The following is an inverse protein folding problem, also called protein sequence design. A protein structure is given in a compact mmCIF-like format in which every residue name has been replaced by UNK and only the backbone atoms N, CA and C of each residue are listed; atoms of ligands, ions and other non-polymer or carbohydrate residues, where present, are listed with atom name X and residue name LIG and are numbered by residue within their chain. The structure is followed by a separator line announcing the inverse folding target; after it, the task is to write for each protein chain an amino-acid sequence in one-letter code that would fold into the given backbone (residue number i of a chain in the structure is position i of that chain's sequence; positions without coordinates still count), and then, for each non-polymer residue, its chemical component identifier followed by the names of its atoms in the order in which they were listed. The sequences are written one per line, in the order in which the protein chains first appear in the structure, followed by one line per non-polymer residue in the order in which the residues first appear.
data_IF_265219793872
#
_entry.id   IF_265219793872
#
_cell.length_a   1.000
_cell.length_b   1.000
_cell.length_c   1.000
_cell.angle_alpha   90.00
_cell.angle_beta   90.00
_cell.angle_gamma   90.00
#
_symmetry.space_group_name_H-M   'P 1'
#
loop_
_entity.id
_entity.type
_entity.pdbx_description
1 polymer ?
#
# COMPACT_ATOMS: atom_id res chain seq x y z
N UNK A 1 -10.60 42.26 -1.15
CA UNK A 1 -10.29 41.85 0.01
C UNK A 1 -11.00 42.28 0.63
N UNK A 2 -11.33 43.77 1.64
CA UNK A 2 -11.71 44.10 3.00
C UNK A 2 -13.49 43.84 2.85
N UNK A 3 -14.25 44.37 1.92
CA UNK A 3 -16.00 43.89 1.59
C UNK A 3 -16.30 42.19 2.33
N UNK A 4 -15.57 41.74 1.26
CA UNK A 4 -16.05 39.87 1.83
C UNK A 4 -16.15 39.80 3.23
N UNK A 5 -14.96 40.37 3.53
CA UNK A 5 -14.84 40.21 4.92
C UNK A 5 -15.92 40.75 6.25
N UNK A 6 -15.74 42.12 5.63
CA UNK A 6 -17.01 42.57 6.45
C UNK A 6 -18.37 42.49 6.19
N UNK A 7 -18.37 41.70 4.75
CA UNK A 7 -19.99 40.95 4.50
C UNK A 7 -20.32 39.90 5.48
N UNK A 8 -18.90 38.94 5.27
CA UNK A 8 -19.37 37.82 6.49
C UNK A 8 -19.51 37.97 7.87
N UNK A 9 -18.43 38.97 8.38
CA UNK A 9 -18.85 39.48 9.76
C UNK A 9 -20.45 40.10 10.03
N UNK A 10 -20.64 40.62 8.85
CA UNK A 10 -21.83 40.80 8.73
C UNK A 10 -23.19 40.47 9.04
N UNK A 11 -23.23 39.17 8.08
CA UNK A 11 -23.83 38.27 8.01
C UNK A 11 -23.90 37.28 9.28
N UNK A 12 -23.29 37.01 9.98
CA UNK A 12 -22.31 36.25 10.79
C UNK A 12 -22.80 36.93 12.02
N UNK A 13 -23.18 38.43 12.55
CA UNK A 13 -23.23 39.51 13.14
C UNK A 13 -25.10 39.13 12.89
N UNK A 14 -25.55 39.84 12.38
CA UNK A 14 -26.86 39.82 12.43
C UNK A 14 -27.48 38.71 12.74
N UNK A 15 -26.90 37.50 11.88
CA UNK A 15 -27.44 35.80 12.75
C UNK A 15 -27.81 36.05 13.84
N UNK A 16 -26.28 36.13 14.55
CA UNK A 16 -26.36 35.69 16.11
C UNK A 16 -27.16 36.90 16.50
N UNK A 17 -27.79 38.29 16.34
CA UNK A 17 -28.71 38.96 16.77
C UNK A 17 -30.51 38.31 16.68
N UNK A 18 -30.53 37.59 15.05
CA UNK A 18 -31.76 37.22 15.11
C UNK A 18 -32.08 35.93 15.61
N UNK A 19 -31.13 34.76 15.75
CA UNK A 19 -31.33 33.58 16.93
C UNK A 19 -32.00 33.86 17.57
N UNK A 20 -32.36 34.73 18.45
CA UNK A 20 -33.51 34.87 19.21
C UNK A 20 -34.77 35.46 19.30
N UNK A 21 -34.74 35.96 18.16
CA UNK A 21 -36.09 36.49 17.86
C UNK A 21 -37.30 35.90 15.95
N UNK A 22 -35.97 35.39 15.50
CA UNK A 22 -36.54 35.04 13.97
C UNK A 22 -35.21 33.87 13.58
N UNK A 23 -35.50 33.00 13.71
CA UNK A 23 -34.57 31.95 13.58
C UNK A 23 -35.16 31.38 11.97
N UNK A 24 -35.70 31.74 11.74
CA UNK A 24 -35.93 31.71 9.54
C UNK A 24 -35.03 32.79 9.04
N UNK A 25 -34.90 33.53 9.83
CA UNK A 25 -34.04 34.51 8.92
C UNK A 25 -32.39 34.52 9.51
N UNK A 26 -32.35 34.24 10.82
CA UNK A 26 -31.09 33.49 11.29
C UNK A 26 -30.37 32.65 10.46
N UNK A 27 -31.33 31.39 9.93
CA UNK A 27 -30.98 30.41 8.90
C UNK A 27 -30.15 30.89 7.37
N UNK A 28 -31.04 32.28 7.02
CA UNK A 28 -31.24 32.53 5.92
C UNK A 28 -30.08 33.52 5.79
N UNK A 29 -29.17 33.94 6.56
CA UNK A 29 -28.18 35.17 7.14
C UNK A 29 -26.80 34.22 6.89
N UNK A 30 -27.30 32.55 7.87
CA UNK A 30 -26.08 31.69 7.41
C UNK A 30 -25.92 30.83 6.04
N UNK A 31 -27.15 31.00 5.73
CA UNK A 31 -27.12 30.65 4.14
C UNK A 31 -26.55 31.48 3.30
N UNK A 32 -26.43 32.50 2.97
CA UNK A 32 -25.88 33.89 2.59
C UNK A 32 -24.28 34.04 3.00
N UNK A 33 -23.74 33.64 4.49
CA UNK A 33 -22.59 33.58 4.26
C UNK A 33 -21.65 31.98 3.85
N UNK A 34 -22.41 31.29 4.07
CA UNK A 34 -21.80 30.30 3.22
C UNK A 34 -21.77 29.93 2.12
N UNK A 35 -22.94 30.96 1.13
CA UNK A 35 -22.69 31.40 -0.28
C UNK A 35 -21.22 31.77 -0.55
N UNK A 36 -21.08 33.32 -0.14
CA UNK A 36 -20.17 33.90 -0.16
C UNK A 36 -18.76 32.98 0.01
N UNK A 37 -18.84 32.22 0.75
CA UNK A 37 -17.08 31.09 1.64
C UNK A 37 -17.66 29.84 0.66
N UNK A 38 -18.21 29.99 -0.18
CA UNK A 38 -18.30 29.15 -1.59
C UNK A 38 -17.63 29.39 -2.45
N UNK A 39 -18.36 30.63 -2.90
CA UNK A 39 -17.94 31.40 -3.95
C UNK A 39 -16.36 31.36 -3.95
N UNK A 40 -15.79 32.01 -5.34
CA UNK A 40 -14.42 32.22 -5.59
C UNK A 40 -14.09 33.39 -5.41
N UNK A 41 -14.24 34.37 -4.65
CA UNK A 41 -14.31 35.63 -3.76
C UNK A 41 -13.05 35.63 -3.23
N UNK A 42 -12.16 36.41 -3.41
CA UNK A 42 -11.27 36.60 -2.51
C UNK A 42 -11.55 37.26 -1.25
N UNK A 43 -10.90 36.87 -0.02
CA UNK A 43 -11.82 36.88 1.22
C UNK A 43 -10.21 36.52 2.33
N UNK A 44 -9.80 36.89 3.08
CA UNK A 44 -9.05 36.59 4.45
C UNK A 44 -9.58 35.58 5.19
N UNK A 45 -8.54 34.23 4.42
CA UNK A 45 -9.39 33.00 5.29
C UNK A 45 -9.03 33.02 6.72
N UNK A 46 -8.13 33.53 7.41
CA UNK A 46 -7.68 33.76 8.90
C UNK A 46 -8.31 34.78 9.10
N UNK A 47 -8.82 35.72 8.96
CA UNK A 47 -10.21 36.23 9.34
C UNK A 47 -11.70 35.91 9.20
N UNK A 48 -11.75 34.99 8.43
CA UNK A 48 -13.21 34.69 7.96
C UNK A 48 -13.29 32.94 9.27
N UNK A 49 -11.92 32.57 9.44
CA UNK A 49 -11.88 31.60 10.56
C UNK A 49 -12.23 32.24 11.95
N UNK A 50 -11.99 33.38 12.56
CA UNK A 50 -11.62 33.84 13.34
C UNK A 50 -13.36 34.39 13.69
N UNK A 51 -13.71 34.92 12.83
CA UNK A 51 -15.27 35.29 12.58
C UNK A 51 -16.11 34.41 12.87
N UNK A 52 -15.91 32.97 12.28
CA UNK A 52 -16.70 31.83 12.28
C UNK A 52 -16.71 31.26 13.64
N UNK A 53 -15.52 31.09 14.03
CA UNK A 53 -15.16 30.74 15.98
C UNK A 53 -15.96 31.69 16.62
N UNK A 54 -15.57 32.86 16.51
CA UNK A 54 -16.44 33.71 17.78
C UNK A 54 -17.62 33.75 17.65
N UNK A 55 -18.37 33.41 16.53
CA UNK A 55 -19.90 33.21 16.14
C UNK A 55 -20.67 32.25 16.17
N UNK A 56 -19.42 31.14 16.11
CA UNK A 56 -19.72 29.40 16.94
C UNK A 56 -20.59 28.90 15.08
N UNK A 57 -20.14 29.47 14.28
CA UNK A 57 -20.78 29.11 12.91
C UNK A 57 -20.19 27.57 12.50
N UNK A 58 -20.25 26.22 12.75
CA UNK A 58 -19.65 25.07 12.86
C UNK A 58 -20.04 25.01 11.06
N UNK A 59 -20.60 25.10 10.49
CA UNK A 59 -20.87 24.91 9.02
C UNK A 59 -19.18 25.26 8.22
N UNK A 60 -19.88 26.62 8.79
CA UNK A 60 -18.67 27.87 7.80
C UNK A 60 -17.02 27.13 8.26
N UNK A 61 -16.85 26.56 9.47
CA UNK A 61 -15.61 26.74 9.98
C UNK A 61 -15.56 25.27 9.18
N UNK A 62 -15.98 24.02 9.17
CA UNK A 62 -15.49 22.66 8.53
C UNK A 62 -15.17 23.32 6.89
N UNK A 63 -15.83 23.95 6.66
CA UNK A 63 -16.04 24.30 4.84
C UNK A 63 -14.63 25.10 4.54
N UNK A 64 -14.41 25.88 5.57
CA UNK A 64 -13.16 27.04 5.45
C UNK A 64 -11.78 25.71 5.71
N UNK A 65 -11.81 24.89 6.44
CA UNK A 65 -10.75 24.19 7.38
C UNK A 65 -10.61 23.35 5.95
N UNK A 66 -12.06 22.62 4.70
CA UNK A 66 -11.84 21.75 3.98
C UNK A 66 -11.21 22.55 2.98
N UNK A 67 -11.26 23.72 2.84
CA UNK A 67 -10.32 24.53 1.78
C UNK A 67 -8.72 24.82 2.25
N UNK A 68 -9.01 24.94 3.12
CA UNK A 68 -7.44 25.06 3.69
C UNK A 68 -6.29 23.85 3.88
N UNK A 69 -7.18 22.39 3.89
CA UNK A 69 -6.61 21.17 4.08
C UNK A 69 -6.30 20.55 5.46
N UNK A 70 -7.14 21.72 6.51
CA UNK A 70 -6.68 21.40 7.97
C UNK A 70 -7.30 20.30 8.19
N UNK A 71 -7.29 19.30 7.99
CA UNK A 71 -8.19 18.05 8.11
C UNK A 71 -8.09 17.69 9.67
N UNK A 72 -7.09 18.16 10.18
CA UNK A 72 -6.69 17.49 11.37
C UNK A 72 -7.88 18.44 12.42
N UNK A 73 -7.66 19.83 12.26
CA UNK A 73 -8.62 20.60 12.73
C UNK A 73 -10.16 20.10 12.87
N UNK A 74 -10.64 20.18 11.77
CA UNK A 74 -12.26 19.30 11.49
C UNK A 74 -12.51 18.18 12.95
N UNK A 75 -11.15 17.17 12.86
CA UNK A 75 -11.37 16.06 13.60
C UNK A 75 -11.61 16.18 14.99
N UNK A 76 -10.46 17.20 15.61
CA UNK A 76 -10.30 17.81 16.96
C UNK A 76 -11.57 18.79 17.02
N UNK A 77 -12.11 19.64 16.46
CA UNK A 77 -13.61 20.44 16.79
C UNK A 77 -14.76 19.52 16.98
N UNK A 78 -14.80 18.32 16.27
CA UNK A 78 -15.84 17.51 16.38
C UNK A 78 -15.50 16.56 17.78
N UNK A 79 -14.57 16.09 17.82
CA UNK A 79 -13.89 15.38 19.31
C UNK A 79 -14.25 16.37 20.42
N UNK A 80 -13.88 17.41 20.64
CA UNK A 80 -14.27 18.18 21.84
C UNK A 80 -15.76 18.66 21.85
N UNK A 81 -16.36 18.91 20.47
CA UNK A 81 -17.93 18.73 21.02
C UNK A 81 -18.36 17.58 21.71
N UNK A 82 -18.20 16.51 21.24
CA UNK A 82 -18.47 15.35 21.40
C UNK A 82 -18.00 14.69 23.25
N UNK A 83 -16.59 15.70 23.72
CA UNK A 83 -16.32 15.60 24.91
C UNK A 83 -17.55 16.81 25.76
N UNK A 84 -17.91 17.67 25.27
CA UNK A 84 -18.46 18.80 26.11
C UNK A 84 -19.95 18.28 25.96
N UNK A 85 -20.50 17.42 25.13
CA UNK A 85 -21.52 17.15 25.30
C UNK A 85 -21.62 15.86 26.23
N UNK A 86 -20.86 14.77 26.22
CA UNK A 86 -20.33 14.10 27.21
C UNK A 86 -20.14 14.00 28.80
N UNK A 87 -19.39 15.38 29.27
CA UNK A 87 -19.05 16.18 30.27
C UNK A 87 -20.65 16.53 30.72
N UNK A 88 -21.67 16.87 29.61
CA UNK A 88 -22.71 17.65 30.44
C UNK A 88 -24.12 16.66 30.39
N UNK A 89 -23.78 15.60 30.26
CA UNK A 89 -24.61 14.43 30.51
C UNK A 89 -25.94 14.88 29.80
N UNK A 90 -25.79 15.63 29.10
CA UNK A 90 -27.29 16.52 28.05
C UNK A 90 -27.32 15.49 26.87
N UNK A 91 -28.13 14.49 27.10
CA UNK A 91 -28.52 13.73 25.84
C UNK A 91 -29.18 14.52 24.69
N UNK A 92 -28.03 13.83 23.87
CA UNK A 92 -28.38 14.58 22.23
C UNK A 92 -30.00 14.85 21.60
N UNK A 93 -31.07 16.12 21.20
CA UNK A 93 -31.97 16.15 20.91
C UNK A 93 -32.03 14.94 19.75
N UNK A 94 -33.19 14.30 19.97
CA UNK A 94 -33.32 13.39 19.27
C UNK A 94 -33.80 13.69 17.44
N UNK A 95 -32.86 13.44 16.64
CA UNK A 95 -32.60 13.51 15.26
C UNK A 95 -31.10 14.54 14.81
N UNK A 96 -30.41 14.82 15.80
CA UNK A 96 -29.12 15.23 14.86
C UNK A 96 -27.96 14.15 15.31
N UNK A 97 -27.26 14.28 14.07
CA UNK A 97 -26.09 13.03 13.90
C UNK A 97 -25.12 13.49 15.21
N UNK A 98 -24.70 12.37 16.04
CA UNK A 98 -23.57 12.59 16.93
C UNK A 98 -22.56 12.88 16.57
N UNK A 99 -21.66 14.19 16.88
CA UNK A 99 -20.83 14.49 16.78
C UNK A 99 -19.70 13.36 16.47
N UNK A 100 -20.01 12.26 17.09
CA UNK A 100 -18.80 10.83 17.01
C UNK A 100 -18.71 10.55 15.93
N UNK A 101 -20.41 10.85 15.23
CA UNK A 101 -20.21 9.95 13.73
C UNK A 101 -19.73 10.52 12.92
N UNK A 102 -19.72 11.63 13.01
CA UNK A 102 -19.19 12.77 11.68
C UNK A 102 -17.40 12.65 11.63
N UNK A 103 -16.92 12.08 12.99
CA UNK A 103 -15.51 12.40 13.19
C UNK A 103 -15.35 10.29 12.05
N UNK A 104 -16.35 9.66 12.18
CA UNK A 104 -15.93 8.55 11.39
C UNK A 104 -16.04 9.13 9.89
N UNK A 105 -17.35 9.65 9.62
CA UNK A 105 -17.66 10.21 8.35
C UNK A 105 -16.43 10.52 7.85
N UNK A 106 -15.78 11.77 8.40
CA UNK A 106 -15.08 12.59 7.99
C UNK A 106 -12.98 12.02 7.40
N UNK A 107 -12.85 10.92 8.82
CA UNK A 107 -11.74 9.94 8.69
C UNK A 107 -11.65 8.85 7.31
N UNK A 108 -12.88 8.69 6.87
CA UNK A 108 -13.31 8.09 5.59
C UNK A 108 -13.35 8.29 4.51
N UNK A 109 -13.83 10.44 4.53
CA UNK A 109 -13.23 11.15 3.33
C UNK A 109 -12.24 11.47 3.12
N UNK A 110 -11.33 11.58 4.41
CA UNK A 110 -9.89 12.17 4.41
C UNK A 110 -8.50 11.44 4.88
N UNK A 111 -9.33 10.18 5.13
CA UNK A 111 -8.08 9.30 6.04
C UNK A 111 -6.86 8.90 4.81
N UNK A 112 -7.15 8.57 3.62
CA UNK A 112 -6.75 8.31 2.28
C UNK A 112 -5.40 9.28 1.85
N UNK A 113 -5.70 11.01 1.95
CA UNK A 113 -4.82 11.68 1.84
C UNK A 113 -4.33 11.83 3.33
N UNK A 114 -4.51 11.69 4.26
CA UNK A 114 -3.81 12.10 5.75
C UNK A 114 -3.67 11.12 6.53
N UNK A 115 -2.53 9.83 6.54
CA UNK A 115 -2.66 8.78 7.11
C UNK A 115 -2.44 9.36 8.85
N UNK A 116 -2.31 10.21 8.93
CA UNK A 116 -2.06 10.98 10.58
C UNK A 116 -3.24 10.88 11.21
N UNK A 117 -4.41 10.81 10.76
CA UNK A 117 -5.76 11.27 11.26
C UNK A 117 -6.03 10.25 11.88
N UNK A 118 -5.66 8.81 11.54
CA UNK A 118 -5.89 7.69 12.25
C UNK A 118 -5.39 7.14 13.61
N UNK A 119 -4.58 7.39 13.80
CA UNK A 119 -3.66 6.96 15.24
C UNK A 119 -4.38 8.19 15.80
N UNK A 120 -4.65 9.54 15.76
CA UNK A 120 -5.63 10.31 16.24
C UNK A 120 -7.12 10.43 16.51
N UNK A 121 -7.61 9.63 15.89
CA UNK A 121 -8.85 9.34 15.92
C UNK A 121 -9.06 8.07 16.54
N UNK A 122 -8.13 6.68 16.59
CA UNK A 122 -8.04 5.74 17.01
C UNK A 122 -7.55 6.13 18.80
N UNK A 123 -7.39 6.90 19.38
CA UNK A 123 -6.79 7.36 20.57
C UNK A 123 -7.96 8.13 21.00
N UNK A 124 -9.02 9.12 20.33
CA UNK A 124 -10.22 9.86 20.63
C UNK A 124 -11.25 8.77 21.10
N UNK A 125 -11.87 7.54 20.01
CA UNK A 125 -12.47 6.19 20.35
C UNK A 125 -12.74 5.78 21.62
N UNK A 126 -10.98 5.52 21.80
CA UNK A 126 -11.06 5.04 23.11
C UNK A 126 -10.60 5.73 24.69
N UNK A 127 -10.76 6.72 24.27
CA UNK A 127 -10.84 7.90 25.72
C UNK A 127 -11.74 7.56 26.63
N UNK A 128 -13.02 7.19 26.09
CA UNK A 128 -13.95 6.44 27.03
C UNK A 128 -14.93 5.86 26.98
N UNK A 129 -15.48 4.69 27.93
CA UNK A 129 -15.64 3.31 27.40
C UNK A 129 -17.18 3.60 26.70
N UNK A 130 -17.84 4.42 26.69
CA UNK A 130 -19.20 5.16 26.19
C UNK A 130 -19.37 5.27 24.90
N UNK A 131 -17.48 6.20 24.38
CA UNK A 131 -17.39 6.10 22.87
C UNK A 131 -16.88 4.46 22.36
N UNK A 132 -16.20 3.71 23.20
CA UNK A 132 -15.60 2.50 22.92
C UNK A 132 -16.59 1.55 22.51
N UNK A 133 -17.70 1.23 23.03
CA UNK A 133 -19.04 0.28 23.49
C UNK A 133 -19.35 0.75 21.55
N UNK A 134 -19.98 2.32 21.49
CA UNK A 134 -20.78 2.82 21.56
C UNK A 134 -20.39 2.27 19.12
N UNK A 135 -18.82 2.87 19.13
CA UNK A 135 -17.88 2.72 18.04
C UNK A 135 -17.15 1.58 17.86
N UNK A 136 -17.85 0.27 18.58
CA UNK A 136 -16.43 -1.31 18.29
C UNK A 136 -16.79 -1.58 17.14
N UNK A 137 -17.81 -1.29 16.38
CA UNK A 137 -17.93 -1.99 14.92
C UNK A 137 -16.85 -0.87 14.02
N UNK A 138 -16.98 0.35 14.13
CA UNK A 138 -16.21 1.38 13.47
C UNK A 138 -14.55 1.51 13.78
N UNK A 139 -14.79 0.95 14.99
CA UNK A 139 -12.86 0.57 15.34
C UNK A 139 -12.44 -0.44 14.18
N UNK A 140 -13.26 -1.57 14.46
CA UNK A 140 -13.15 -2.55 13.24
C UNK A 140 -12.46 -2.47 12.43
N UNK A 141 -13.38 -1.96 11.71
CA UNK A 141 -13.21 -1.16 9.89
C UNK A 141 -12.40 -0.43 9.80
N UNK A 142 -11.92 0.39 10.85
CA UNK A 142 -10.52 1.30 10.84
C UNK A 142 -9.52 0.43 10.99
N UNK A 143 -9.87 -0.17 12.01
CA UNK A 143 -8.95 -1.00 11.94
C UNK A 143 -8.03 -2.53 10.74
N UNK A 144 -9.35 -3.14 10.18
CA UNK A 144 -9.13 -3.63 8.64
C UNK A 144 -8.58 -2.64 7.91
N UNK A 145 -9.29 -1.25 7.77
CA UNK A 145 -8.79 -0.04 6.45
C UNK A 145 -7.31 0.10 6.67
N UNK A 146 -6.83 0.25 8.07
CA UNK A 146 -5.79 0.61 8.71
C UNK A 146 -4.63 -0.30 7.89
N UNK A 147 -4.82 -1.45 7.87
CA UNK A 147 -4.25 -3.07 7.81
C UNK A 147 -4.05 -2.91 6.50
N UNK A 148 -4.91 -2.75 5.51
CA UNK A 148 -5.05 -2.48 3.95
C UNK A 148 -4.30 -1.70 3.05
N UNK A 149 -4.61 -0.73 3.58
CA UNK A 149 -3.64 0.60 3.22
C UNK A 149 -2.05 0.70 3.91
N UNK A 150 -1.81 -0.44 4.85
CA UNK A 150 -0.35 -0.65 5.81
C UNK A 150 0.13 0.68 5.99
N UNK A 151 -0.82 1.44 7.02
CA UNK A 151 -0.81 2.96 7.35
C UNK A 151 0.06 3.01 8.68
N UNK A 152 -0.15 1.82 9.18
CA UNK A 152 0.38 2.19 10.51
C UNK A 152 0.92 0.35 10.94
N UNK A 153 2.31 0.02 11.65
CA UNK A 153 2.45 -1.60 12.24
C UNK A 153 1.65 -1.43 13.48
N UNK A 154 1.26 -3.08 13.72
CA UNK A 154 0.55 -3.57 14.50
C UNK A 154 0.62 -3.35 15.96
N UNK A 155 2.21 -3.27 16.19
CA UNK A 155 2.66 -2.53 17.52
C UNK A 155 2.09 -0.99 17.36
N UNK A 156 2.11 -0.15 16.52
CA UNK A 156 2.08 1.10 16.75
C UNK A 156 0.26 1.33 17.27
N UNK A 157 -0.33 0.20 16.31
CA UNK A 157 -2.06 0.43 16.83
C UNK A 157 -2.22 0.08 18.45
N UNK A 158 -1.08 -0.75 19.07
CA UNK A 158 -1.57 -1.76 20.36
C UNK A 158 -0.67 -0.82 21.39
N UNK A 159 0.47 0.24 20.74
CA UNK A 159 1.25 1.09 21.75
C UNK A 159 -0.26 2.54 21.59
N UNK A 160 -1.22 2.98 21.16
CA UNK A 160 -1.95 4.24 20.71
C UNK A 160 -3.06 3.59 21.75
N UNK A 161 -3.89 2.09 21.32
CA UNK A 161 -4.79 1.89 22.20
C UNK A 161 -4.03 1.78 24.23
N UNK A 162 -3.33 1.17 24.44
CA UNK A 162 -2.60 0.95 25.51
C UNK A 162 -2.14 2.13 26.40
N UNK A 163 -2.42 3.57 25.77
CA UNK A 163 -2.51 4.66 26.40
C UNK A 163 -3.64 5.05 27.07
N UNK A 164 -4.57 4.47 26.57
CA UNK A 164 -5.91 4.53 27.26
C UNK A 164 -6.79 3.12 27.85
N UNK A 165 -6.53 3.62 29.24
CA UNK A 165 -6.95 2.43 30.18
C UNK A 165 -8.25 2.18 30.08
N UNK A 166 -8.99 2.63 29.07
CA UNK A 166 -10.33 2.00 28.65
C UNK A 166 -10.84 1.01 27.25
N UNK A 167 -9.14 1.07 26.76
CA UNK A 167 -9.87 -0.34 25.61
C UNK A 167 -9.12 -1.61 26.39
N UNK A 168 -9.97 -2.57 25.78
CA UNK A 168 -9.83 -4.01 26.83
C UNK A 168 -8.86 -4.25 25.56
N UNK A 169 -7.94 -4.81 25.73
CA UNK A 169 -7.22 -5.84 24.69
C UNK A 169 -7.72 -6.99 23.80
N UNK A 170 -9.14 -7.36 24.72
CA UNK A 170 -9.80 -8.33 24.33
C UNK A 170 -10.31 -7.94 23.04
N UNK A 171 -10.51 -6.56 22.68
CA UNK A 171 -11.57 -6.09 21.54
C UNK A 171 -10.50 -6.24 20.35
N UNK A 172 -9.00 -6.29 20.35
CA UNK A 172 -8.34 -5.97 19.11
C UNK A 172 -7.27 -7.51 19.54
N UNK A 173 -7.74 -8.32 20.18
CA UNK A 173 -7.02 -9.74 20.32
C UNK A 173 -7.43 -10.72 18.94
N UNK A 174 -8.59 -10.71 18.47
CA UNK A 174 -9.12 -11.56 17.18
C UNK A 174 -8.32 -10.87 15.80
N UNK A 175 -8.22 -9.69 15.95
CA UNK A 175 -7.35 -8.91 14.78
C UNK A 175 -5.63 -9.19 14.97
N UNK A 176 -5.68 -9.00 16.47
CA UNK A 176 -4.14 -9.38 16.73
C UNK A 176 -3.50 -10.45 16.13
N UNK A 177 -4.67 -11.83 16.79
CA UNK A 177 -4.58 -13.62 16.31
C UNK A 177 -4.54 -13.33 14.99
N UNK A 178 -5.16 -13.04 14.34
CA UNK A 178 -5.49 -13.32 12.69
C UNK A 178 -4.19 -12.67 11.82
N UNK A 179 -3.98 -11.47 12.34
CA UNK A 179 -2.65 -11.00 11.63
C UNK A 179 -0.84 -11.68 12.09
N UNK A 180 -1.04 -11.82 13.44
CA UNK A 180 0.07 -12.69 13.77
C UNK A 180 0.03 -14.41 13.22
N UNK A 181 -1.55 -15.03 12.45
CA UNK A 181 -1.56 -16.36 11.84
C UNK A 181 -0.94 -16.37 10.80
N UNK A 182 -1.72 -15.00 9.59
CA UNK A 182 -1.05 -14.36 8.50
C UNK A 182 0.11 -14.29 8.33
N UNK A 183 0.96 -13.75 8.93
CA UNK A 183 2.30 -13.37 9.25
C UNK A 183 3.37 -14.36 9.44
N UNK A 184 2.66 -15.44 9.71
CA UNK A 184 3.70 -17.01 10.22
C UNK A 184 3.39 -17.53 9.02
N UNK A 185 1.93 -17.69 8.37
CA UNK A 185 1.85 -18.55 6.76
C UNK A 185 2.51 -17.86 5.63
N UNK A 186 2.96 -16.59 5.95
CA UNK A 186 3.81 -15.63 4.82
C UNK A 186 5.41 -16.28 5.22
N UNK A 187 5.82 -16.19 6.48
CA UNK A 187 6.94 -16.25 6.35
C UNK A 187 6.92 -18.23 6.14
N UNK A 188 6.33 -19.14 7.07
CA UNK A 188 6.88 -20.57 6.24
C UNK A 188 6.43 -20.60 4.85
N UNK A 189 5.39 -20.42 4.06
CA UNK A 189 5.33 -20.09 2.83
C UNK A 189 6.66 -19.43 1.82
N UNK A 190 7.22 -18.19 2.61
CA UNK A 190 8.71 -17.98 1.71
C UNK A 190 9.97 -19.06 2.17
N UNK A 191 9.85 -19.34 3.14
CA UNK A 191 11.06 -20.37 3.80
C UNK A 191 10.35 -21.58 2.51
N UNK A 192 9.93 -22.05 2.83
CA UNK A 192 9.68 -23.62 1.44
C UNK A 192 10.03 -22.61 0.08
N UNK A 193 9.96 -21.77 -0.56
CA UNK A 193 10.21 -20.95 -1.97
C UNK A 193 12.05 -20.97 -1.59
N UNK A 194 12.47 -20.84 -0.50
CA UNK A 194 13.93 -20.27 -0.58
C UNK A 194 14.21 -22.12 -0.35
N UNK A 195 13.76 -22.74 0.50
CA UNK A 195 13.99 -24.12 0.49
C UNK A 195 14.36 -24.82 -1.08
N UNK A 196 13.04 -24.56 -1.77
CA UNK A 196 12.61 -25.14 -3.06
C UNK A 196 14.05 -24.66 -4.15
N UNK A 197 14.41 -23.22 -4.29
CA UNK A 197 15.28 -22.61 -5.07
C UNK A 197 16.33 -22.82 -4.12
N UNK A 198 16.88 -23.15 -3.21
CA UNK A 198 18.15 -23.43 -2.99
C UNK A 198 18.39 -25.03 -3.13
N UNK A 199 18.09 -25.96 -3.09
CA UNK A 199 17.78 -27.09 -3.76
C UNK A 199 17.87 -27.30 -4.83
N UNK A 200 17.03 -26.21 -6.00
CA UNK A 200 17.22 -26.75 -7.20
C UNK A 200 18.63 -25.99 -7.85
N UNK A 201 18.75 -24.60 -7.21
CA UNK A 201 20.22 -24.30 -7.35
C UNK A 201 22.02 -24.67 -6.95
N UNK A 202 21.43 -25.79 -6.21
CA UNK A 202 22.65 -27.03 -5.52
C UNK A 202 22.75 -28.31 -6.86
N UNK A 203 21.45 -28.23 -7.02
CA UNK A 203 21.51 -29.31 -8.28
C UNK A 203 21.98 -28.84 -9.77
N UNK A 204 21.80 -27.83 -9.80
CA UNK A 204 21.78 -26.79 -11.12
C UNK A 204 23.64 -26.41 -10.91
N UNK A 205 24.20 -26.35 -9.91
CA UNK A 205 25.30 -26.40 -9.96
C UNK A 205 26.36 -27.56 -9.86
N UNK A 206 26.00 -28.75 -9.04
CA UNK A 206 26.31 -29.85 -9.55
C UNK A 206 26.41 -29.94 -11.18
N UNK A 207 24.94 -30.07 -11.68
CA UNK A 207 25.04 -30.55 -13.39
C UNK A 207 25.84 -29.49 -13.85
N UNK A 208 26.24 -28.48 -13.57
CA UNK A 208 27.50 -27.73 -14.10
C UNK A 208 28.62 -27.78 -13.63
N UNK A 209 29.09 -28.67 -12.78
CA UNK A 209 30.27 -29.40 -12.26
C UNK A 209 30.59 -30.50 -12.94
N UNK A 210 29.32 -31.50 -12.90
CA UNK A 210 30.11 -32.51 -14.05
C UNK A 210 29.98 -32.33 -15.35
N UNK A 211 29.39 -30.75 -16.03
CA UNK A 211 29.17 -31.11 -17.34
C UNK A 211 30.95 -30.19 -17.96
N UNK A 212 31.37 -29.36 -17.05
CA UNK A 212 32.80 -28.51 -17.26
C UNK A 212 33.69 -29.36 -16.71
N UNK A 213 33.37 -30.64 -16.07
CA UNK A 213 34.91 -31.10 -16.24
C UNK A 213 35.62 -31.94 -17.44
N UNK A 214 36.52 -31.90 -18.07
CA UNK A 214 36.93 -32.64 -19.32
C UNK A 214 37.45 -34.32 -18.60
N UNK A 215 37.63 -34.45 -17.16
CA UNK A 215 38.11 -36.01 -17.19
C UNK A 215 37.25 -36.62 -16.78
N UNK A 216 35.73 -36.25 -16.77
CA UNK A 216 34.88 -36.85 -16.39
C UNK A 216 33.82 -37.55 -18.08
N UNK A 217 34.34 -38.64 -18.41
CA UNK A 217 33.55 -38.64 -19.55
C UNK A 217 32.22 -38.95 -19.13
N UNK A 218 31.26 -38.63 -19.69
CA UNK A 218 29.56 -38.76 -19.73
C UNK A 218 28.89 -39.73 -20.53
N UNK A 219 28.43 -40.89 -20.00
CA UNK A 219 28.18 -41.94 -20.76
C UNK A 219 26.90 -42.13 -20.99
N UNK A 220 26.57 -42.19 -22.79
CA UNK A 220 25.63 -42.13 -23.10
C UNK A 220 24.72 -43.47 -23.27
N UNK A 221 23.41 -43.91 -22.31
CA UNK A 221 22.92 -45.00 -22.48
C UNK A 221 21.74 -45.29 -23.87
N UNK A 222 21.52 -44.09 -23.93
CA UNK A 222 20.18 -43.73 -25.12
C UNK A 222 20.97 -45.10 -26.29
N UNK A 223 19.70 -45.78 -26.88
CA UNK A 223 19.78 -46.88 -28.54
C UNK A 223 18.97 -45.99 -29.14
N UNK A 224 18.04 -45.57 -28.93
CA UNK A 224 17.05 -44.70 -29.81
C UNK A 224 17.36 -43.28 -30.23
N UNK A 225 16.89 -43.01 -31.64
CA UNK A 225 17.19 -41.36 -32.35
C UNK A 225 15.90 -40.90 -31.71
N UNK A 226 16.13 -39.37 -31.32
CA UNK A 226 15.66 -38.84 -30.54
C UNK A 226 14.14 -37.67 -31.34
N UNK A 227 14.59 -37.80 -33.03
CA UNK A 227 14.02 -37.68 -34.44
C UNK A 227 13.05 -38.68 -34.30
N UNK A 228 13.39 -39.76 -34.13
CA UNK A 228 12.53 -41.20 -34.49
C UNK A 228 12.98 -42.09 -34.08
N UNK A 229 11.51 -42.72 -34.34
CA UNK A 229 11.92 -44.32 -33.46
C UNK A 229 12.55 -45.47 -33.60
N UNK A 230 13.55 -45.10 -34.54
CA UNK A 230 14.35 -45.88 -35.03
C UNK A 230 15.79 -46.30 -33.73
N UNK A 231 16.45 -47.53 -33.58
CA UNK A 231 17.94 -47.77 -33.53
C UNK A 231 18.83 -46.82 -33.52
N UNK A 232 19.72 -46.47 -32.96
CA UNK A 232 20.69 -45.18 -32.87
C UNK A 232 21.74 -46.18 -33.91
N UNK A 233 22.37 -45.85 -35.21
CA UNK A 233 23.26 -46.77 -36.04
C UNK A 233 24.19 -45.42 -36.02
N UNK A 234 25.67 -45.52 -36.69
CA UNK A 234 26.85 -44.79 -36.52
C UNK A 234 26.47 -44.42 -38.35
N UNK A 235 27.02 -43.37 -38.27
CA UNK A 235 27.22 -42.09 -37.31
C UNK A 235 26.48 -41.45 -36.41
N UNK A 236 26.58 -41.45 -35.20
CA UNK A 236 25.79 -40.41 -33.73
C UNK A 236 26.27 -39.27 -33.73
N UNK A 237 25.30 -38.74 -33.20
CA UNK A 237 26.02 -37.16 -32.58
C UNK A 237 25.05 -37.30 -31.41
N UNK A 238 25.81 -36.94 -29.97
CA UNK A 238 25.40 -36.79 -28.42
C UNK A 238 25.30 -35.78 -28.24
N UNK A 239 24.97 -34.91 -27.82
CA UNK A 239 24.31 -33.96 -27.19
C UNK A 239 24.49 -33.84 -25.78
N UNK A 240 25.42 -33.14 -25.03
CA UNK A 240 25.33 -32.98 -23.54
C UNK A 240 24.01 -32.75 -22.32
N UNK A 241 23.02 -32.68 -23.08
CA UNK A 241 21.39 -32.72 -22.79
C UNK A 241 20.90 -34.32 -22.44
N UNK A 242 21.89 -35.04 -23.03
CA UNK A 242 21.92 -36.43 -23.20
C UNK A 242 20.64 -37.17 -24.27
N UNK A 243 20.14 -36.39 -25.24
CA UNK A 243 19.62 -36.20 -26.60
C UNK A 243 20.51 -37.25 -27.63
N UNK A 244 20.26 -38.12 -28.36
CA UNK A 244 21.07 -38.70 -29.35
C UNK A 244 20.44 -38.62 -30.68
N UNK A 245 21.57 -38.49 -31.63
CA UNK A 245 20.58 -37.96 -32.78
C UNK A 245 21.47 -39.22 -34.07
N UNK A 246 20.77 -39.57 -34.75
CA UNK A 246 21.58 -39.68 -36.37
C UNK A 246 22.17 -38.99 -37.03
N UNK A 247 22.95 -38.85 -37.66
CA UNK A 247 24.21 -37.55 -38.38
C UNK A 247 22.60 -37.54 -39.12
N UNK A 248 22.25 -38.27 -40.02
CA UNK A 248 21.26 -37.82 -41.15
C UNK A 248 19.88 -36.86 -40.27
N UNK A 249 19.72 -37.37 -39.45
CA UNK A 249 18.38 -36.49 -38.70
C UNK A 249 18.39 -35.68 -38.16
N UNK A 250 19.79 -34.88 -38.04
CA UNK A 250 19.97 -33.32 -37.82
C UNK A 250 19.74 -32.64 -38.78
N UNK A 251 20.43 -32.69 -39.85
CA UNK A 251 20.05 -31.61 -40.95
C UNK A 251 20.90 -30.62 -40.93
N UNK A 252 20.83 -29.43 -41.10
CA UNK A 252 21.86 -27.74 -40.96
C UNK A 252 22.00 -27.76 -39.31
N UNK A 253 21.17 -28.36 -38.37
CA UNK A 253 21.47 -28.34 -37.08
C UNK A 253 22.35 -28.79 -36.17
N UNK A 254 23.44 -29.37 -36.70
CA UNK A 254 24.82 -29.83 -36.16
C UNK A 254 25.16 -29.49 -34.87
N UNK A 255 24.90 -28.02 -34.39
CA UNK A 255 24.95 -27.58 -33.39
C UNK A 255 24.67 -27.30 -32.04
N UNK A 256 23.63 -27.12 -32.30
CA UNK A 256 22.38 -27.49 -31.30
C UNK A 256 21.05 -28.64 -30.85
N UNK A 257 20.86 -29.18 -29.92
CA UNK A 257 19.46 -29.81 -29.96
C UNK A 257 18.17 -29.60 -30.55
N UNK A 258 17.85 -30.15 -31.08
CA UNK A 258 16.53 -29.75 -31.60
C UNK A 258 15.29 -29.51 -30.55
N UNK A 259 15.34 -30.55 -29.94
CA UNK A 259 14.22 -30.54 -28.62
C UNK A 259 14.66 -29.44 -27.52
N UNK A 260 15.83 -29.00 -27.36
CA UNK A 260 15.89 -28.11 -26.37
C UNK A 260 16.42 -26.62 -26.74
N UNK A 261 16.90 -26.93 -27.91
CA UNK A 261 16.77 -25.09 -28.41
C UNK A 261 16.22 -24.30 -28.26
N UNK A 262 14.46 -24.93 -28.51
CA UNK A 262 13.81 -23.81 -28.15
C UNK A 262 13.42 -23.00 -26.71
N UNK A 263 13.58 -24.40 -25.85
CA UNK A 263 13.96 -23.46 -23.99
C UNK A 263 15.40 -23.00 -23.87
N UNK A 264 16.37 -23.29 -24.38
CA UNK A 264 17.22 -22.44 -24.62
C UNK A 264 17.25 -21.15 -25.14
N UNK A 265 16.72 -21.08 -26.25
CA UNK A 265 16.41 -19.75 -27.14
C UNK A 265 15.90 -18.58 -26.23
N UNK A 266 15.10 -18.80 -25.34
CA UNK A 266 14.26 -18.16 -24.35
C UNK A 266 15.17 -17.86 -23.41
N UNK A 267 15.90 -18.76 -22.77
CA UNK A 267 16.72 -18.21 -21.69
C UNK A 267 17.79 -17.36 -22.05
N UNK A 268 18.16 -17.72 -23.47
CA UNK A 268 19.21 -16.58 -24.05
C UNK A 268 18.75 -15.47 -24.40
N UNK A 269 16.92 -15.15 -25.22
CA UNK A 269 16.47 -13.55 -24.90
C UNK A 269 16.42 -13.39 -23.60
N UNK A 270 16.23 -13.80 -22.50
CA UNK A 270 16.06 -13.27 -21.51
C UNK A 270 17.04 -12.67 -20.87
N UNK A 271 18.46 -13.09 -20.79
CA UNK A 271 20.02 -13.22 -20.92
C UNK A 271 20.03 -11.53 -21.61
N UNK A 272 19.81 -11.81 -22.52
CA UNK A 272 20.22 -10.46 -23.42
C UNK A 272 19.11 -9.11 -23.30
N UNK A 273 17.67 -9.31 -22.51
CA UNK A 273 16.61 -8.65 -22.27
C UNK A 273 17.56 -7.80 -21.02
N UNK A 274 18.25 -8.88 -19.77
CA UNK A 274 18.77 -8.35 -18.71
C UNK A 274 19.56 -7.35 -18.64
N UNK A 275 20.59 -7.98 -19.42
CA UNK A 275 22.00 -7.15 -20.20
C UNK A 275 21.76 -5.75 -20.57
N UNK A 276 20.38 -6.07 -21.23
CA UNK A 276 20.07 -4.20 -22.06
C UNK A 276 19.40 -3.75 -21.03
N UNK A 277 18.81 -4.52 -20.20
CA UNK A 277 18.04 -3.47 -19.00
C UNK A 277 18.94 -2.74 -18.04
N UNK A 278 20.18 -3.76 -17.12
CA UNK A 278 21.45 -3.44 -17.13
C UNK A 278 22.55 -1.84 -17.42
N UNK A 279 22.32 -2.01 -18.74
CA UNK A 279 22.46 -0.33 -19.06
C UNK A 279 21.76 0.80 -18.75
N UNK A 280 20.55 0.44 -18.96
CA UNK A 280 19.43 1.31 -18.71
C UNK A 280 19.21 2.02 -17.28
N UNK A 281 20.40 3.19 -16.95
CA UNK A 281 20.36 3.01 -15.12
C UNK A 281 19.24 4.31 -14.73
N UNK A 282 18.91 5.04 -16.33
CA UNK A 282 17.63 6.05 -15.48
C UNK A 282 16.30 4.95 -15.70
N UNK A 283 15.79 4.20 -16.32
CA UNK A 283 14.63 3.38 -16.16
C UNK A 283 14.92 2.74 -14.87
N UNK A 284 16.10 2.23 -14.50
CA UNK A 284 15.90 1.45 -12.81
C UNK A 284 15.43 2.28 -11.86
N UNK A 285 16.43 3.51 -11.86
CA UNK A 285 16.20 4.72 -10.83
C UNK A 285 14.99 5.20 -10.92
N UNK A 286 14.35 5.26 -12.24
CA UNK A 286 12.91 5.62 -12.08
C UNK A 286 11.78 4.36 -11.56
N UNK A 287 12.27 3.58 -11.41
CA UNK A 287 11.63 2.15 -10.92
C UNK A 287 11.62 2.26 -9.70
N UNK A 288 12.78 2.06 -9.01
CA UNK A 288 13.51 2.49 -8.04
C UNK A 288 12.43 3.16 -7.41
N UNK A 289 12.41 4.68 -7.79
CA UNK A 289 11.79 6.07 -6.82
C UNK A 289 10.34 5.26 -6.95
N UNK A 290 9.27 4.70 -7.53
CA UNK A 290 7.89 3.52 -7.55
C UNK A 290 8.01 3.05 -6.69
N UNK A 291 8.95 1.91 -6.83
CA UNK A 291 8.65 0.41 -6.32
C UNK A 291 9.66 0.15 -5.06
N UNK A 292 10.78 0.95 -4.72
CA UNK A 292 11.96 1.15 -3.70
C UNK A 292 12.15 -0.10 -3.44
N UNK A 293 12.27 -1.29 -2.78
CA UNK A 293 12.80 -2.37 -2.49
C UNK A 293 12.44 -3.66 -3.82
N UNK A 294 11.16 -3.44 -3.71
CA UNK A 294 10.70 -4.22 -4.72
C UNK A 294 11.44 -4.47 -6.14
N UNK A 295 11.83 -3.33 -6.66
CA UNK A 295 12.51 -3.03 -8.01
C UNK A 295 14.01 -3.49 -7.49
N UNK A 296 14.72 -3.22 -6.43
CA UNK A 296 16.17 -3.39 -6.31
C UNK A 296 16.14 -4.99 -6.12
N UNK A 297 15.36 -5.51 -5.12
CA UNK A 297 15.38 -7.47 -5.70
C UNK A 297 15.22 -7.89 -6.78
N UNK A 298 14.17 -7.43 -8.03
CA UNK A 298 14.06 -7.82 -8.85
C UNK A 298 14.79 -7.80 -9.58
N UNK A 299 15.58 -6.25 -9.82
CA UNK A 299 16.95 -6.00 -10.42
C UNK A 299 18.46 -6.93 -10.10
N UNK A 300 18.14 -7.28 -8.69
CA UNK A 300 19.55 -8.44 -8.08
C UNK A 300 18.81 -9.88 -8.90
N UNK A 301 17.69 -9.90 -8.87
CA UNK A 301 17.30 -11.41 -9.09
C UNK A 301 17.46 -12.09 -10.62
N UNK A 302 17.32 -10.89 -11.09
CA UNK A 302 18.00 -10.79 -13.29
C UNK A 302 19.12 -10.40 -12.91
N UNK A 303 20.13 -10.45 -11.90
CA UNK A 303 21.53 -10.37 -12.22
C UNK A 303 22.42 -8.95 -13.16
N UNK A 304 20.92 -7.88 -13.01
CA UNK A 304 21.64 -6.49 -13.43
C UNK A 304 22.51 -5.74 -12.58
N UNK A 305 22.45 -6.19 -11.11
CA UNK A 305 23.05 -5.27 -10.05
C UNK A 305 24.59 -6.01 -9.70
N UNK A 306 24.84 -7.45 -10.90
CA UNK A 306 26.12 -7.92 -10.86
C UNK A 306 27.15 -7.24 -11.40
N UNK A 307 28.12 -6.65 -10.83
CA UNK A 307 29.16 -6.42 -11.75
C UNK A 307 29.55 -7.66 -12.91
N UNK A 308 30.41 -7.42 -13.93
CA UNK A 308 30.70 -8.16 -14.73
C UNK A 308 31.51 -8.98 -14.44
N UNK A 309 31.31 -10.42 -14.00
CA UNK A 309 33.13 -11.50 -13.82
C UNK A 309 33.75 -11.10 -14.52
N UNK A 310 34.88 -10.60 -14.72
CA UNK A 310 35.73 -10.63 -15.93
C UNK A 310 35.56 -12.28 -16.24
N UNK A 311 35.41 -12.42 -17.26
CA UNK A 311 35.66 -13.60 -18.12
C UNK A 311 37.18 -13.66 -18.79
N UNK A 312 38.01 -13.65 -17.59
CA UNK A 312 39.17 -13.60 -18.20
C UNK A 312 39.96 -14.75 -17.60
N UNK A 313 39.09 -15.86 -18.14
CA UNK A 313 40.32 -17.22 -18.19
C UNK A 313 39.44 -17.95 -19.66
N UNK A 314 39.46 -17.42 -20.51
CA UNK A 314 39.33 -18.52 -21.75
C UNK A 314 40.84 -19.06 -22.17
N UNK A 315 40.66 -20.23 -22.35
CA UNK A 315 41.99 -21.06 -22.66
C UNK A 315 42.76 -21.12 -21.98
#
# INVERSE_FOLDING_TARGET
MAVWNTLIELYLSLSADYAKDKQDLAKSMQSKALYVLKSPFEFDSTHALLVCSTKQFTEGLVLLWEKLGMYEDILRFFMDKENELTASNSQTPTGEVRPSAEVSRYLQRYGESDPNLYPLVLRFLTSTPELLQRHTSDLTGILEHIEEGKIMPPLAVVQVLSRNKVASVGLVKPWLLRRISESKNEIDSDRRLIDSYRSETAAKLKDIAELSDPDAPKMFHTSQCSAGDGPLELPVVHFMCKHSYHQRCLGEHETECPICARQHSVIRQLRRDNERLAQQHDVFLAEVEENGFSAIATAFSQGILNVPRDEGVAL
#
